data_IF_884096565110
#
_entry.id   IF_884096565110
#
_cell.length_a   1.000
_cell.length_b   1.000
_cell.length_c   1.000
_cell.angle_alpha   90.00
_cell.angle_beta   90.00
_cell.angle_gamma   90.00
#
_symmetry.space_group_name_H-M   'P 1'
#
loop_
_entity.id
_entity.type
_entity.pdbx_description
1 polymer ?
#
# COMPACT_ATOMS: atom_id res chain seq x y z
N UNK A 1 -25.22 70.18 -4.71
CA UNK A 1 -23.87 69.86 -5.25
C UNK A 1 -22.66 69.60 -4.04
N UNK A 2 -22.17 68.04 -3.74
CA UNK A 2 -21.44 67.85 -2.85
C UNK A 2 -21.64 65.97 -2.77
N UNK A 3 -20.89 65.38 -3.46
CA UNK A 3 -21.01 64.11 -3.40
C UNK A 3 -20.13 62.86 -2.60
N UNK A 4 -20.63 62.45 -1.47
CA UNK A 4 -19.33 61.80 -0.97
C UNK A 4 -19.44 60.75 -1.79
N UNK A 5 -17.87 60.22 -1.67
CA UNK A 5 -17.04 59.10 -1.96
C UNK A 5 -16.96 57.92 -1.06
N UNK A 6 -17.96 56.80 -1.45
CA UNK A 6 -17.78 55.88 -0.34
C UNK A 6 -16.37 55.41 -1.07
N UNK A 7 -15.53 54.51 -0.27
CA UNK A 7 -14.19 53.95 -0.58
C UNK A 7 -14.96 52.53 0.11
N UNK A 8 -14.99 51.36 -1.14
CA UNK A 8 -14.97 50.29 -0.49
C UNK A 8 -14.21 49.57 -0.08
N UNK A 9 -13.99 49.04 1.13
CA UNK A 9 -12.71 48.04 1.74
C UNK A 9 -12.88 46.70 1.24
N UNK A 10 -11.81 46.46 0.27
CA UNK A 10 -11.70 44.95 -0.01
C UNK A 10 -11.33 44.47 1.07
N UNK A 11 -12.33 43.19 1.47
CA UNK A 11 -12.49 42.07 2.29
C UNK A 11 -10.75 41.20 1.72
N UNK A 12 -9.41 41.00 1.58
CA UNK A 12 -8.85 40.00 1.24
C UNK A 12 -9.17 38.47 1.45
N UNK A 13 -9.87 37.82 1.58
CA UNK A 13 -10.20 36.33 2.42
C UNK A 13 -8.61 36.16 1.52
N UNK A 14 -8.15 35.87 2.38
CA UNK A 14 -6.98 34.96 2.82
C UNK A 14 -7.40 33.77 2.60
N UNK A 15 -7.93 33.12 1.83
CA UNK A 15 -7.87 31.22 1.54
C UNK A 15 -6.70 30.70 2.12
N UNK A 16 -6.52 30.42 3.52
CA UNK A 16 -5.54 28.99 3.95
C UNK A 16 -5.41 27.97 3.39
N UNK A 17 -4.45 27.89 2.01
CA UNK A 17 -4.57 26.54 1.31
C UNK A 17 -4.37 25.41 2.33
N UNK A 18 -4.86 24.52 2.54
CA UNK A 18 -4.85 23.37 3.23
C UNK A 18 -3.48 22.73 2.93
N UNK A 19 -2.57 22.84 3.98
CA UNK A 19 -1.13 22.36 3.41
C UNK A 19 -1.21 20.91 3.00
N UNK A 20 -1.51 20.19 1.91
CA UNK A 20 -1.08 18.78 1.56
C UNK A 20 0.23 18.38 2.10
N UNK A 21 -0.28 17.73 3.33
CA UNK A 21 1.02 16.57 3.90
C UNK A 21 0.90 15.47 2.90
N UNK A 22 2.55 14.92 3.38
CA UNK A 22 1.80 13.43 2.69
C UNK A 22 1.99 13.05 3.86
N UNK A 23 1.29 11.64 4.31
CA UNK A 23 1.05 10.74 4.78
C UNK A 23 0.98 9.26 4.60
N UNK A 24 1.63 8.55 5.91
CA UNK A 24 1.88 7.37 5.73
C UNK A 24 0.12 6.52 5.44
N UNK A 25 0.13 5.16 4.94
CA UNK A 25 -1.11 4.77 5.24
C UNK A 25 -0.76 3.27 5.37
N UNK A 26 -0.45 2.35 6.33
CA UNK A 26 0.24 1.37 6.98
C UNK A 26 -0.58 -0.21 6.77
N UNK A 27 0.13 -0.79 5.67
CA UNK A 27 -0.62 -1.84 5.29
C UNK A 27 -1.26 -2.96 6.38
N UNK A 28 -2.63 -3.13 5.95
CA UNK A 28 -3.28 -3.70 7.13
C UNK A 28 -3.43 -5.35 7.11
N UNK A 29 -2.96 -5.96 7.87
CA UNK A 29 -2.67 -7.56 8.26
C UNK A 29 -3.80 -8.29 9.04
N UNK A 30 -3.71 -9.41 9.55
CA UNK A 30 -4.25 -10.18 10.30
C UNK A 30 -5.61 -11.30 9.53
N UNK A 31 -6.08 -11.00 8.31
CA UNK A 31 -6.65 -11.33 7.28
C UNK A 31 -5.89 -12.77 6.58
N UNK A 32 -6.84 -14.03 7.00
CA UNK A 32 -6.56 -15.21 6.34
C UNK A 32 -4.96 -15.50 6.26
N UNK A 33 -4.38 -15.53 7.56
CA UNK A 33 -3.00 -15.63 7.73
C UNK A 33 -2.80 -17.07 7.78
N UNK A 34 -2.03 -17.22 6.88
CA UNK A 34 -1.22 -18.82 6.03
C UNK A 34 -1.94 -19.31 4.87
N UNK A 35 -3.43 -18.83 4.67
CA UNK A 35 -4.11 -19.20 3.71
C UNK A 35 -4.05 -18.38 2.19
N UNK A 36 -4.30 -18.81 1.40
CA UNK A 36 -4.00 -18.30 0.02
C UNK A 36 -5.73 -17.53 -0.37
N UNK A 37 -5.93 -15.97 -1.05
CA UNK A 37 -7.01 -15.78 -1.00
C UNK A 37 -7.34 -16.43 -1.93
N UNK A 38 -9.12 -16.78 -1.62
CA UNK A 38 -10.10 -17.22 -2.78
C UNK A 38 -9.67 -18.83 -3.31
N UNK A 39 -10.71 -19.80 -3.43
CA UNK A 39 -10.60 -21.16 -3.87
C UNK A 39 -9.66 -21.10 -5.40
N UNK A 40 -8.84 -22.53 -5.74
CA UNK A 40 -8.48 -22.84 -6.87
C UNK A 40 -9.12 -23.19 -7.97
N UNK A 41 -8.94 -21.82 -8.89
CA UNK A 41 -9.64 -22.36 -10.22
C UNK A 41 -9.26 -22.03 -11.45
N UNK A 42 -9.73 -22.75 -12.48
CA UNK A 42 -8.67 -22.99 -13.67
C UNK A 42 -8.83 -22.20 -14.70
N UNK A 43 -7.47 -22.01 -15.55
CA UNK A 43 -7.24 -20.50 -15.63
C UNK A 43 -6.80 -21.06 -17.15
N UNK A 44 -6.79 -20.50 -18.51
CA UNK A 44 -6.40 -20.63 -19.64
C UNK A 44 -6.01 -20.10 -20.24
N UNK A 45 -4.37 -20.44 -20.92
CA UNK A 45 -4.63 -21.43 -21.61
C UNK A 45 -4.40 -22.88 -20.27
N UNK A 46 -4.24 -24.22 -19.87
CA UNK A 46 -4.09 -24.60 -18.76
C UNK A 46 -2.77 -25.20 -19.35
N UNK A 47 -2.15 -25.38 -17.88
CA UNK A 47 -0.41 -25.91 -17.93
C UNK A 47 -0.15 -27.12 -18.04
N UNK A 48 0.77 -27.94 -18.88
CA UNK A 48 1.30 -28.79 -18.51
C UNK A 48 2.27 -29.38 -17.10
N UNK A 49 2.82 -30.18 -16.82
CA UNK A 49 2.80 -30.48 -15.33
C UNK A 49 3.92 -29.74 -14.88
N UNK A 50 3.37 -28.93 -13.56
CA UNK A 50 4.36 -28.51 -12.70
C UNK A 50 3.27 -28.16 -11.01
N UNK A 51 2.10 -27.39 -11.23
CA UNK A 51 0.83 -27.25 -10.22
C UNK A 51 0.02 -27.46 -11.59
N UNK A 52 -0.70 -28.41 -11.35
CA UNK A 52 -1.94 -28.16 -12.52
C UNK A 52 -3.25 -27.84 -12.44
N UNK A 53 -3.65 -27.20 -13.37
CA UNK A 53 -4.63 -26.68 -14.20
C UNK A 53 -5.33 -25.15 -13.45
N UNK A 54 -4.91 -25.40 -12.09
CA UNK A 54 -5.45 -24.00 -10.79
C UNK A 54 -4.41 -23.60 -10.25
N UNK A 55 -5.00 -21.94 -10.04
CA UNK A 55 -4.11 -20.99 -9.08
C UNK A 55 -5.28 -20.76 -7.79
N UNK A 56 -4.86 -20.47 -6.91
CA UNK A 56 -5.30 -20.52 -5.38
C UNK A 56 -5.45 -18.66 -5.56
N UNK A 57 -6.32 -18.10 -6.62
CA UNK A 57 -6.46 -16.77 -7.11
C UNK A 57 -7.44 -16.40 -7.16
N UNK A 58 -8.85 -16.99 -6.75
CA UNK A 58 -10.08 -16.94 -6.78
C UNK A 58 -10.53 -15.48 -6.75
N UNK A 59 -11.31 -15.41 -5.65
CA UNK A 59 -11.47 -13.59 -5.12
C UNK A 59 -10.38 -13.35 -5.00
N UNK A 60 -9.65 -12.50 -5.21
CA UNK A 60 -8.13 -11.66 -5.00
C UNK A 60 -8.72 -10.58 -3.76
N UNK A 61 -9.56 -10.92 -3.04
CA UNK A 61 -9.71 -10.08 -1.79
C UNK A 61 -9.36 -11.20 -0.84
N UNK A 62 -8.26 -10.98 0.33
CA UNK A 62 -8.43 -11.92 1.73
C UNK A 62 -9.63 -11.19 2.75
N UNK A 63 -10.07 -11.89 3.54
CA UNK A 63 -11.17 -11.91 4.54
C UNK A 63 -12.28 -12.47 4.14
N UNK A 64 -12.47 -12.87 2.95
CA UNK A 64 -14.07 -13.53 2.16
C UNK A 64 -14.16 -14.67 2.63
N UNK A 65 -15.23 -15.16 2.50
CA UNK A 65 -15.08 -16.69 2.31
C UNK A 65 -15.14 -17.62 1.59
N UNK A 66 -14.76 -17.17 0.00
CA UNK A 66 -13.70 -17.82 -0.86
C UNK A 66 -11.98 -17.41 -0.40
N UNK A 67 -11.56 -18.74 0.47
CA UNK A 67 -10.60 -18.72 0.92
C UNK A 67 -10.13 -19.98 0.30
N UNK A 68 -8.68 -20.00 -0.19
CA UNK A 68 -8.00 -21.37 -0.85
C UNK A 68 -7.29 -22.23 0.82
N UNK A 69 -6.69 -23.33 0.08
CA UNK A 69 -5.77 -24.00 1.04
C UNK A 69 -4.57 -23.22 1.97
N UNK A 70 -4.28 -23.62 2.49
CA UNK A 70 -2.58 -23.50 3.48
C UNK A 70 -1.45 -23.07 2.28
N UNK A 71 -0.82 -22.02 2.49
CA UNK A 71 0.17 -21.37 1.39
C UNK A 71 1.47 -22.64 2.30
N UNK A 72 2.16 -23.15 1.64
CA UNK A 72 2.94 -23.85 2.10
C UNK A 72 4.95 -23.16 1.31
N UNK A 73 5.58 -23.56 2.42
CA UNK A 73 7.08 -23.19 1.68
C UNK A 73 7.38 -24.03 0.70
N UNK A 74 7.69 -23.70 -0.54
CA UNK A 74 8.42 -24.97 -1.62
C UNK A 74 9.48 -24.94 -1.87
N UNK A 75 10.05 -24.07 -1.30
CA UNK A 75 11.87 -24.66 -1.21
C UNK A 75 12.47 -25.59 -0.66
N UNK A 76 14.20 -25.59 -0.74
CA UNK A 76 14.82 -26.61 0.03
C UNK A 76 14.97 -26.03 1.50
N UNK A 77 14.73 -27.22 2.76
CA UNK A 77 14.81 -27.09 3.79
C UNK A 77 16.56 -26.67 4.11
N UNK A 78 16.60 -25.23 5.19
CA UNK A 78 15.85 -25.33 6.06
C UNK A 78 14.52 -24.49 6.16
N UNK A 79 13.67 -24.23 6.90
CA UNK A 79 12.79 -23.51 7.06
C UNK A 79 12.63 -22.04 6.39
N UNK A 80 11.34 -21.52 5.98
CA UNK A 80 11.87 -19.90 5.58
C UNK A 80 12.67 -18.83 6.40
N UNK A 81 12.98 -17.86 6.17
CA UNK A 81 12.66 -16.89 7.57
C UNK A 81 11.35 -16.25 8.08
N UNK A 82 10.52 -15.99 6.98
CA UNK A 82 9.26 -15.54 7.62
C UNK A 82 8.33 -16.91 6.36
N UNK A 83 7.57 -17.22 7.57
CA UNK A 83 6.76 -18.26 6.39
C UNK A 83 5.53 -17.42 5.51
N UNK A 84 5.21 -18.48 4.65
CA UNK A 84 4.41 -17.80 3.76
C UNK A 84 3.18 -17.11 4.12
N UNK A 85 2.57 -16.12 3.93
CA UNK A 85 1.80 -14.97 4.35
C UNK A 85 1.52 -15.03 5.84
N UNK A 86 2.52 -15.13 7.13
CA UNK A 86 2.61 -15.35 7.93
C UNK A 86 1.71 -14.34 9.21
N UNK A 87 1.54 -13.30 8.59
CA UNK A 87 1.19 -11.97 9.06
C UNK A 87 -0.56 -12.08 8.74
N UNK A 88 -1.06 -12.72 7.64
CA UNK A 88 -2.46 -12.26 7.15
C UNK A 88 -1.92 -10.83 6.53
N UNK A 89 -2.61 -11.24 5.00
CA UNK A 89 -2.22 -9.81 4.25
C UNK A 89 -3.66 -9.48 3.73
N UNK A 90 -4.19 -8.11 3.83
CA UNK A 90 -5.32 -7.28 2.85
C UNK A 90 -4.35 -7.12 1.48
N UNK A 91 -2.88 -7.05 1.40
CA UNK A 91 -2.52 -6.11 0.38
C UNK A 91 -1.97 -7.16 -0.71
N UNK A 92 -2.16 -7.08 -1.52
CA UNK A 92 -1.17 -8.51 -2.39
C UNK A 92 -0.82 -7.94 -3.83
N UNK A 93 0.54 -8.57 -3.86
CA UNK A 93 1.05 -8.73 -5.77
C UNK A 93 0.56 -10.08 -5.82
N UNK A 94 -0.11 -9.71 -7.79
CA UNK A 94 -0.04 -11.32 -8.16
C UNK A 94 0.58 -11.29 -9.09
N UNK A 95 1.64 -11.91 -9.54
CA UNK A 95 2.54 -12.41 -10.39
C UNK A 95 1.94 -13.64 -11.58
N UNK A 96 2.06 -13.72 -12.90
CA UNK A 96 2.15 -14.51 -13.46
C UNK A 96 3.13 -14.95 -14.90
N UNK A 97 3.42 -15.83 -15.04
CA UNK A 97 4.55 -16.11 -15.44
C UNK A 97 4.70 -17.86 -16.75
N UNK A 98 5.54 -17.99 -16.95
CA UNK A 98 5.95 -19.33 -17.82
C UNK A 98 7.27 -19.40 -17.34
N UNK A 99 7.68 -20.56 -17.00
CA UNK A 99 9.05 -21.12 -16.81
C UNK A 99 9.61 -22.48 -17.76
N UNK A 100 10.95 -22.33 -18.37
CA UNK A 100 10.99 -23.78 -18.86
C UNK A 100 10.99 -25.19 -17.96
N UNK A 101 10.46 -25.87 -18.97
CA UNK A 101 10.44 -27.46 -17.92
C UNK A 101 11.18 -28.75 -19.18
N UNK A 102 12.12 -28.18 -19.89
CA UNK A 102 13.11 -29.13 -20.39
C UNK A 102 12.51 -29.04 -22.22
N UNK A 103 13.44 -28.89 -23.10
CA UNK A 103 13.16 -28.98 -24.59
C UNK A 103 12.57 -28.01 -24.81
N UNK A 104 11.33 -27.22 -25.89
CA UNK A 104 10.89 -26.09 -26.09
C UNK A 104 9.36 -25.99 -25.08
N UNK A 105 9.59 -26.87 -24.12
CA UNK A 105 8.06 -27.05 -23.23
C UNK A 105 8.32 -25.64 -22.49
N UNK A 106 7.43 -24.81 -22.02
CA UNK A 106 7.59 -23.54 -20.91
C UNK A 106 5.84 -24.10 -20.58
N UNK A 107 6.30 -23.94 -18.95
CA UNK A 107 5.03 -24.16 -17.71
C UNK A 107 4.76 -23.14 -17.33
N UNK A 108 3.12 -22.93 -17.09
CA UNK A 108 3.24 -20.96 -16.30
C UNK A 108 2.97 -21.49 -15.01
N UNK A 109 2.96 -20.68 -14.53
CA UNK A 109 3.16 -20.48 -13.05
C UNK A 109 2.04 -18.98 -12.77
N UNK A 110 2.03 -19.14 -11.31
CA UNK A 110 0.86 -17.66 -10.98
C UNK A 110 1.95 -17.93 -9.39
N UNK A 111 2.50 -16.32 -9.00
CA UNK A 111 2.99 -16.56 -7.93
C UNK A 111 1.96 -15.39 -6.82
N UNK A 112 1.84 -15.34 -5.44
CA UNK A 112 1.31 -14.13 -4.96
C UNK A 112 2.29 -13.73 -3.94
N UNK A 113 2.43 -12.55 -3.98
CA UNK A 113 3.32 -11.84 -3.04
C UNK A 113 2.39 -11.16 -2.08
N UNK A 114 2.12 -11.90 -0.97
CA UNK A 114 1.50 -11.56 0.66
C UNK A 114 2.44 -10.57 1.18
N UNK A 115 1.88 -8.87 1.07
CA UNK A 115 2.72 -7.74 1.70
C UNK A 115 2.12 -7.19 2.72
N UNK A 116 3.24 -6.96 3.79
CA UNK A 116 3.06 -6.20 4.85
C UNK A 116 3.57 -7.14 6.02
N UNK A 117 2.95 -6.33 7.44
CA UNK A 117 3.79 -6.95 8.49
C UNK A 117 4.77 -5.65 9.14
N UNK A 118 6.06 -6.41 9.78
CA UNK A 118 7.35 -5.33 9.91
C UNK A 118 8.33 -5.37 9.04
N UNK A 119 8.46 -4.07 8.76
CA UNK A 119 9.84 -3.85 7.85
C UNK A 119 10.70 -4.54 7.76
N UNK A 120 12.12 -5.19 7.43
CA UNK A 120 12.92 -5.87 7.48
C UNK A 120 14.44 -4.80 7.02
N UNK A 121 15.39 -5.32 8.18
CA UNK A 121 16.82 -4.19 7.74
C UNK A 121 17.48 -5.81 7.45
N UNK A 122 18.04 -5.41 5.72
CA UNK A 122 18.63 -6.33 5.32
C UNK A 122 19.86 -6.96 5.61
N UNK A 123 20.67 -5.93 6.66
CA UNK A 123 22.07 -6.15 7.07
C UNK A 123 22.23 -7.03 8.65
N UNK A 124 21.26 -7.04 9.45
CA UNK A 124 20.88 -7.70 10.72
C UNK A 124 22.11 -6.87 11.98
N UNK A 125 21.73 -5.73 11.35
CA UNK A 125 22.21 -4.45 12.16
C UNK A 125 21.44 -3.74 12.64
N UNK A 126 20.28 -4.05 14.07
CA UNK A 126 19.96 -2.90 14.31
C UNK A 126 20.05 -2.18 15.40
N UNK A 127 21.08 -2.36 15.70
CA UNK A 127 21.92 -1.51 16.67
C UNK A 127 22.12 -0.31 15.73
N UNK A 128 22.44 -0.36 14.70
CA UNK A 128 22.56 1.40 14.22
C UNK A 128 21.44 2.27 13.90
N UNK A 129 20.45 1.82 14.15
CA UNK A 129 19.29 2.69 14.13
C UNK A 129 18.87 3.31 12.90
N UNK A 130 19.27 2.25 11.77
CA UNK A 130 19.11 2.66 10.32
C UNK A 130 18.78 1.33 9.44
N UNK A 131 17.68 1.64 8.80
CA UNK A 131 17.05 0.64 7.72
C UNK A 131 18.03 0.11 6.83
N UNK A 132 19.05 -1.07 6.42
CA UNK A 132 19.17 -1.28 5.39
C UNK A 132 18.33 -2.05 4.36
N UNK A 133 18.56 -2.03 3.09
CA UNK A 133 17.83 -2.35 1.77
C UNK A 133 18.92 -3.09 1.11
N UNK A 134 20.17 -3.55 1.50
CA UNK A 134 21.10 -4.20 1.02
C UNK A 134 22.21 -5.29 2.63
N UNK A 135 21.74 -6.60 1.71
CA UNK A 135 22.00 -7.90 2.38
C UNK A 135 23.48 -7.63 2.64
N UNK A 136 24.19 -8.19 3.96
CA UNK A 136 25.26 -8.35 4.07
C UNK A 136 25.81 -9.81 4.35
N UNK A 137 26.71 -10.32 3.29
CA UNK A 137 26.46 -11.75 3.16
C UNK A 137 27.80 -12.21 4.61
N UNK A 138 26.62 -13.08 5.10
CA UNK A 138 26.69 -13.76 6.18
C UNK A 138 25.99 -13.62 7.65
N UNK A 139 25.12 -12.31 7.51
CA UNK A 139 24.11 -11.54 8.35
C UNK A 139 22.66 -12.27 7.52
N UNK A 140 21.75 -12.41 9.13
CA UNK A 140 20.45 -12.75 8.47
C UNK A 140 19.98 -11.66 9.02
N UNK A 141 19.30 -11.28 7.97
CA UNK A 141 17.96 -9.81 7.89
C UNK A 141 17.26 -10.43 8.87
N UNK A 142 16.59 -9.37 9.53
CA UNK A 142 16.23 -8.96 11.02
C UNK A 142 14.77 -8.16 10.73
N UNK A 143 13.62 -8.17 11.63
CA UNK A 143 12.47 -7.57 11.55
C UNK A 143 12.61 -6.37 12.31
N UNK A 144 12.60 -5.18 11.73
CA UNK A 144 12.31 -3.76 12.78
C UNK A 144 11.04 -4.06 13.38
N UNK A 145 11.48 -4.28 14.96
CA UNK A 145 10.63 -4.25 15.72
C UNK A 145 9.97 -2.59 15.90
N UNK A 146 8.54 -2.79 15.77
CA UNK A 146 7.29 -1.60 16.03
C UNK A 146 7.36 -0.49 14.67
N UNK A 147 7.97 -1.08 13.32
CA UNK A 147 7.73 -0.65 11.94
C UNK A 147 6.77 -1.58 11.41
N UNK A 148 6.39 -0.97 10.24
CA UNK A 148 5.49 -1.75 9.57
C UNK A 148 5.42 -1.07 8.03
N UNK A 149 4.89 -2.43 7.09
CA UNK A 149 5.01 -1.61 5.50
C UNK A 149 3.88 -0.73 5.49
N UNK A 150 4.11 0.41 4.52
CA UNK A 150 3.70 1.15 3.97
C UNK A 150 3.44 1.58 2.45
N UNK A 151 2.39 2.51 2.93
CA UNK A 151 2.44 3.37 0.74
C UNK A 151 2.25 5.13 2.01
N UNK A 152 2.77 6.15 1.34
CA UNK A 152 3.04 7.14 1.56
C UNK A 152 2.10 7.82 0.37
N UNK A 153 1.04 8.70 0.53
CA UNK A 153 0.02 9.43 -0.08
C UNK A 153 0.09 10.93 -0.23
N UNK A 154 -0.37 11.55 -0.69
CA UNK A 154 -1.12 13.36 -0.44
C UNK A 154 -2.03 13.17 -1.49
N UNK A 155 -2.91 13.60 -0.64
CA UNK A 155 -4.70 13.99 -1.01
C UNK A 155 -4.97 15.31 -1.06
N UNK A 156 -5.07 16.60 -2.17
CA UNK A 156 -5.25 17.64 -2.49
C UNK A 156 -7.12 17.70 -2.89
N UNK A 157 -7.90 17.64 -1.61
CA UNK A 157 -9.40 17.56 -1.45
C UNK A 157 -9.57 19.10 -1.95
N UNK A 158 -9.15 20.01 -2.28
CA UNK A 158 -9.36 21.33 -3.22
C UNK A 158 -9.21 21.40 -4.79
N UNK A 159 -7.99 20.39 -5.16
CA UNK A 159 -7.34 20.77 -6.35
C UNK A 159 -8.14 18.83 -6.92
N UNK A 160 -8.55 18.33 -6.19
CA UNK A 160 -8.97 16.93 -6.60
C UNK A 160 -8.27 16.03 -7.27
N UNK A 161 -7.04 16.01 -6.45
CA UNK A 161 -5.81 15.67 -6.54
C UNK A 161 -4.95 14.36 -5.57
N UNK A 162 -4.58 13.18 -6.25
CA UNK A 162 -3.78 12.08 -5.21
C UNK A 162 -2.22 12.07 -5.77
N UNK A 163 -1.47 11.78 -4.90
CA UNK A 163 0.06 11.50 -5.47
C UNK A 163 0.83 10.83 -4.66
N UNK A 164 1.14 9.59 -4.98
CA UNK A 164 2.02 8.63 -4.54
C UNK A 164 3.69 9.35 -4.61
N UNK A 165 4.48 8.97 -3.15
CA UNK A 165 5.51 9.43 -2.42
C UNK A 165 6.38 8.60 -2.31
N UNK A 166 6.03 7.43 -1.69
CA UNK A 166 7.14 6.29 -1.61
C UNK A 166 5.77 5.30 -1.30
N UNK A 167 6.89 3.91 -1.30
CA UNK A 167 5.86 2.36 -0.95
C UNK A 167 6.98 1.58 -0.44
N UNK A 168 6.57 1.06 0.56
CA UNK A 168 7.74 -0.16 1.50
C UNK A 168 6.92 -0.99 1.97
N UNK A 169 7.65 -2.09 1.15
CA UNK A 169 6.68 -3.01 2.60
C UNK A 169 7.83 -4.67 2.16
N UNK A 170 7.54 -5.04 3.49
CA UNK A 170 8.01 -6.47 3.68
C UNK A 170 6.97 -7.52 2.70
N UNK A 171 7.40 -7.68 1.78
CA UNK A 171 6.56 -9.24 1.52
C UNK A 171 6.83 -10.60 1.86
N UNK A 172 6.50 -11.93 1.49
CA UNK A 172 6.20 -13.00 1.56
C UNK A 172 5.57 -13.74 0.37
N UNK A 173 5.99 -14.85 0.00
CA UNK A 173 5.78 -16.06 -1.01
C UNK A 173 5.89 -17.15 -0.91
N UNK A 174 5.39 -18.17 -1.12
CA UNK A 174 5.99 -19.36 -1.22
C UNK A 174 6.99 -20.14 -1.69
N UNK A 175 8.04 -19.23 -2.05
CA UNK A 175 9.21 -19.52 -2.71
C UNK A 175 9.35 -20.34 -3.77
N UNK A 176 10.56 -20.60 -4.35
CA UNK A 176 10.78 -21.48 -5.27
C UNK A 176 11.43 -23.06 -4.89
N UNK A 177 10.88 -24.16 -5.58
CA UNK A 177 11.71 -25.52 -5.46
C UNK A 177 12.99 -25.61 -5.37
N UNK A 178 13.96 -26.00 -4.73
CA UNK A 178 15.21 -26.18 -5.29
C UNK A 178 16.00 -24.85 -4.46
N UNK A 179 15.30 -24.04 -3.70
CA UNK A 179 15.79 -22.17 -3.37
C UNK A 179 16.16 -22.70 -1.87
N UNK A 180 17.08 -21.68 -1.60
CA UNK A 180 16.76 -21.15 0.23
C UNK A 180 15.65 -20.70 0.31
N UNK A 181 16.61 -20.81 1.91
CA UNK A 181 15.17 -20.16 2.82
C UNK A 181 14.57 -18.59 2.78
N UNK A 182 15.59 -17.73 1.93
CA UNK A 182 15.53 -16.20 1.78
C UNK A 182 14.52 -16.21 0.56
N UNK A 183 14.75 -17.07 -0.45
CA UNK A 183 13.67 -16.28 -1.73
C UNK A 183 12.29 -16.26 -1.42
N UNK A 184 11.68 -16.63 -0.27
CA UNK A 184 10.41 -16.70 0.18
C UNK A 184 10.03 -15.17 0.80
N UNK A 185 11.19 -14.80 1.23
CA UNK A 185 10.84 -12.89 1.61
C UNK A 185 11.25 -12.11 0.73
N UNK A 186 10.87 -11.09 0.95
CA UNK A 186 10.64 -10.23 -0.43
C UNK A 186 10.63 -8.83 0.29
N UNK A 187 11.69 -7.64 -0.40
CA UNK A 187 10.89 -6.41 -0.62
C UNK A 187 10.34 -5.65 -1.50
N UNK A 188 9.30 -4.83 -1.21
CA UNK A 188 9.19 -3.82 -2.63
C UNK A 188 8.63 -2.77 -1.99
N UNK A 189 9.48 -1.36 -3.23
CA UNK A 189 9.53 -0.53 -2.63
C UNK A 189 9.41 0.34 -4.04
N UNK A 190 8.95 1.69 -4.00
CA UNK A 190 8.54 2.43 -5.02
C UNK A 190 10.26 2.59 -5.59
N UNK A 191 9.61 2.65 -7.48
CA UNK A 191 11.02 2.96 -7.88
C UNK A 191 11.49 4.15 -7.54
N UNK A 192 12.84 4.72 -7.83
CA UNK A 192 13.07 6.03 -8.03
C UNK A 192 13.27 6.63 -6.17
N UNK A 193 12.86 6.37 -5.30
CA UNK A 193 12.84 6.22 -3.89
C UNK A 193 13.60 5.06 -3.33
N UNK A 194 14.22 6.10 -2.20
CA UNK A 194 15.31 4.88 -1.04
C UNK A 194 15.00 5.48 0.14
N UNK A 195 15.59 4.80 1.06
CA UNK A 195 15.51 4.98 2.50
C UNK A 195 16.46 6.15 3.06
N UNK A 196 16.08 6.94 3.86
CA UNK A 196 16.72 8.08 4.70
C UNK A 196 18.55 7.91 4.27
N UNK A 197 18.82 6.39 4.06
CA UNK A 197 20.51 6.60 4.00
C UNK A 197 21.11 5.79 3.09
N UNK A 198 20.04 5.67 1.87
CA UNK A 198 20.40 4.96 0.46
C UNK A 198 19.81 5.55 -0.69
N UNK A 199 20.80 5.63 -1.45
CA UNK A 199 20.22 6.03 -2.93
C UNK A 199 19.25 5.98 -3.46
N UNK A 200 18.30 6.85 -3.93
CA UNK A 200 17.25 6.31 -4.88
C UNK A 200 17.41 5.32 -5.88
N UNK A 201 16.62 4.38 -5.73
CA UNK A 201 16.87 3.70 -7.17
C UNK A 201 16.72 3.83 -8.44
N UNK A 202 17.09 3.24 -9.04
CA UNK A 202 17.37 3.83 -10.92
C UNK A 202 15.99 4.57 -11.67
N UNK A 203 16.13 4.88 -12.72
CA UNK A 203 15.29 5.93 -12.77
C UNK A 203 14.06 5.01 -13.36
N UNK A 204 12.82 5.78 -13.02
CA UNK A 204 11.55 5.56 -13.32
C UNK A 204 11.37 5.44 -15.21
N UNK A 205 10.20 4.71 -15.20
CA UNK A 205 9.41 4.89 -16.53
C UNK A 205 8.60 5.82 -16.55
N UNK A 206 8.84 7.15 -16.92
CA UNK A 206 7.90 8.25 -16.70
C UNK A 206 6.43 8.24 -17.18
N UNK A 207 6.51 6.93 -18.65
CA UNK A 207 5.24 6.96 -19.44
C UNK A 207 4.47 6.07 -18.64
N UNK A 208 4.80 5.34 -17.54
CA UNK A 208 3.90 4.29 -16.85
C UNK A 208 3.79 4.53 -15.58
N UNK A 209 4.78 5.45 -14.98
CA UNK A 209 4.99 5.50 -13.05
C UNK A 209 4.48 7.73 -13.53
N UNK A 210 3.42 7.88 -13.18
CA UNK A 210 2.90 9.08 -12.98
C UNK A 210 3.48 9.77 -11.75
N UNK A 211 3.06 8.77 -10.47
CA UNK A 211 2.40 9.50 -9.51
C UNK A 211 1.46 10.13 -8.75
N UNK A 212 0.73 10.59 -9.57
CA UNK A 212 -0.36 11.48 -9.95
C UNK A 212 -1.50 10.90 -9.72
N UNK A 213 -2.72 11.04 -9.36
CA UNK A 213 -3.88 10.67 -9.72
C UNK A 213 -4.73 11.45 -9.64
N UNK A 214 -6.00 11.01 -10.14
CA UNK A 214 -7.38 12.27 -9.74
C UNK A 214 -8.18 11.66 -8.51
N UNK A 215 -8.90 12.54 -7.91
CA UNK A 215 -9.87 12.35 -6.64
C UNK A 215 -11.08 13.07 -7.27
N UNK A 216 -11.86 11.95 -6.60
CA UNK A 216 -13.26 12.54 -6.95
C UNK A 216 -14.21 12.25 -5.99
N UNK A 217 -15.02 13.20 -5.08
CA UNK A 217 -15.92 13.23 -4.12
C UNK A 217 -17.26 12.10 -4.15
N UNK A 218 -17.48 11.12 -3.76
CA UNK A 218 -18.36 9.99 -4.15
C UNK A 218 -19.85 10.37 -3.35
N UNK A 219 -20.99 10.17 -4.14
CA UNK A 219 -22.18 10.71 -3.88
C UNK A 219 -23.04 10.07 -2.79
N UNK A 220 -22.66 8.44 -3.51
CA UNK A 220 -23.42 7.32 -2.63
C UNK A 220 -24.66 7.11 -3.27
N UNK A 221 -25.33 6.19 -3.02
CA UNK A 221 -26.60 5.85 -3.60
C UNK A 221 -27.57 6.26 -2.49
N UNK A 222 -28.16 7.67 -2.63
CA UNK A 222 -29.07 8.15 -1.65
C UNK A 222 -29.09 9.84 -1.78
N UNK A 223 -27.68 10.69 -1.96
CA UNK A 223 -27.59 11.66 -1.84
C UNK A 223 -25.38 12.26 -1.96
N UNK A 224 -25.16 12.60 -0.91
CA UNK A 224 -23.68 12.99 -0.64
C UNK A 224 -23.22 12.20 0.42
N UNK A 225 -22.26 11.06 -0.23
CA UNK A 225 -21.35 10.20 0.77
C UNK A 225 -20.14 11.39 1.39
N UNK A 226 -19.75 12.25 2.87
CA UNK A 226 -19.20 12.69 3.27
C UNK A 226 -17.69 11.69 3.68
N UNK A 227 -16.71 12.65 3.03
CA UNK A 227 -15.28 11.52 3.57
C UNK A 227 -14.71 10.23 2.34
N UNK A 228 -15.65 10.18 1.41
CA UNK A 228 -15.61 9.06 0.49
C UNK A 228 -15.07 9.38 -1.09
N UNK A 229 -13.95 9.08 -1.57
CA UNK A 229 -13.20 9.71 -2.86
C UNK A 229 -12.86 8.49 -3.47
N UNK A 230 -13.15 8.79 -4.95
CA UNK A 230 -12.83 8.01 -5.64
C UNK A 230 -11.22 8.41 -6.07
N UNK A 231 -10.78 7.30 -6.43
CA UNK A 231 -8.89 7.59 -6.66
C UNK A 231 -8.96 7.33 -8.26
N UNK A 232 -8.47 7.53 -8.66
CA UNK A 232 -8.45 7.27 -10.56
C UNK A 232 -6.66 7.62 -11.51
N UNK A 233 -6.11 6.73 -11.78
CA UNK A 233 -5.02 6.92 -12.70
C UNK A 233 -4.06 7.30 -12.02
N UNK A 234 -3.79 6.29 -10.52
CA UNK A 234 -2.56 6.67 -9.73
C UNK A 234 -1.63 6.00 -10.35
N UNK A 235 -0.75 6.56 -11.19
CA UNK A 235 0.46 5.41 -11.76
C UNK A 235 1.42 5.29 -10.85
N UNK A 236 2.06 4.14 -10.71
CA UNK A 236 2.96 3.42 -9.87
C UNK A 236 4.03 2.77 -10.59
N UNK A 237 5.15 2.57 -10.45
CA UNK A 237 6.66 1.61 -10.69
C UNK A 237 6.77 0.78 -9.06
N UNK A 238 6.56 0.05 -9.19
CA UNK A 238 7.02 -0.98 -7.81
C UNK A 238 8.17 -2.08 -8.21
N UNK A 239 9.02 -1.78 -7.58
CA UNK A 239 10.55 -2.88 -7.60
C UNK A 239 10.49 -3.81 -6.67
N UNK A 240 10.43 -4.71 -6.89
CA UNK A 240 10.11 -6.21 -5.75
C UNK A 240 12.17 -6.86 -6.05
N UNK A 241 12.74 -7.28 -4.90
CA UNK A 241 13.33 -8.15 -5.12
C UNK A 241 13.28 -9.00 -3.80
N UNK A 242 13.94 -10.30 -3.79
CA UNK A 242 14.59 -11.70 -3.14
C UNK A 242 15.69 -11.18 -1.94
N UNK A 243 15.43 -11.27 -0.32
CA UNK A 243 16.53 -10.90 0.24
C UNK A 243 17.24 -11.66 -0.13
N UNK A 244 17.99 -12.17 -1.40
CA UNK A 244 19.29 -13.44 -1.50
C UNK A 244 20.27 -12.30 -1.35
N UNK A 245 22.01 -12.84 -0.82
CA UNK A 245 23.01 -11.67 -0.85
C UNK A 245 23.70 -11.69 -2.14
N UNK A 246 22.85 -12.09 -3.43
CA UNK A 246 23.17 -11.62 -4.51
C UNK A 246 22.22 -11.78 -5.50
N UNK A 247 21.49 -10.58 -6.37
CA UNK A 247 22.00 -9.45 -6.68
C UNK A 247 21.62 -8.29 -5.75
N UNK A 248 20.93 -8.51 -4.94
CA UNK A 248 20.33 -7.41 -4.20
C UNK A 248 21.00 -6.37 -3.75
N UNK A 249 21.39 -5.11 -4.35
CA UNK A 249 22.26 -3.78 -3.89
C UNK A 249 21.21 -3.02 -3.47
N UNK A 250 21.56 -2.73 -2.87
CA UNK A 250 20.97 -0.80 -3.06
C UNK A 250 19.84 -0.31 -4.05
N UNK A 251 21.09 0.03 -4.58
CA UNK A 251 20.47 1.40 -5.80
C UNK A 251 20.06 0.25 -6.83
N UNK A 252 19.95 -1.07 -7.02
CA UNK A 252 19.60 -2.03 -8.01
C UNK A 252 18.47 -2.32 -7.84
N UNK A 253 17.43 -2.37 -6.60
CA UNK A 253 16.56 -3.55 -6.54
C UNK A 253 15.70 -2.99 -8.00
N UNK A 254 14.90 -4.61 -7.79
CA UNK A 254 14.16 -4.21 -8.94
C UNK A 254 14.29 -5.90 -10.13
N UNK A 255 14.20 -6.58 -9.02
CA UNK A 255 14.51 -7.96 -9.70
C UNK A 255 13.21 -8.06 -10.94
N UNK A 256 11.94 -7.57 -9.95
CA UNK A 256 10.85 -7.58 -11.16
C UNK A 256 10.44 -6.04 -11.04
N UNK A 257 9.92 -5.42 -12.07
CA UNK A 257 9.20 -4.43 -11.91
C UNK A 257 7.55 -4.56 -12.02
N UNK A 258 6.94 -3.94 -11.43
CA UNK A 258 5.39 -3.78 -11.39
C UNK A 258 5.23 -2.17 -11.73
N UNK A 259 4.18 -2.43 -12.90
CA UNK A 259 3.52 -0.74 -13.36
C UNK A 259 2.25 -1.15 -13.47
N UNK A 260 1.61 0.12 -13.53
CA UNK A 260 0.52 0.41 -13.89
C UNK A 260 -0.10 1.55 -13.18
N UNK A 261 -1.92 1.82 -13.13
CA UNK A 261 -2.51 2.90 -12.82
C UNK A 261 -3.24 2.61 -11.56
N UNK A 262 -2.93 2.89 -10.18
CA UNK A 262 -4.25 1.98 -9.04
C UNK A 262 -5.77 3.38 -9.33
N UNK A 263 -6.51 2.82 -9.55
CA UNK A 263 -8.14 3.03 -8.77
C UNK A 263 -8.28 2.80 -7.46
N UNK A 264 -9.48 3.45 -7.17
CA UNK A 264 -10.11 3.23 -6.16
C UNK A 264 -10.69 3.89 -5.40
N UNK A 265 -10.19 3.89 -3.64
CA UNK A 265 -11.23 4.96 -2.83
C UNK A 265 -10.60 5.23 -1.36
N UNK A 266 -10.68 6.60 -1.23
CA UNK A 266 -10.26 6.60 -0.32
C UNK A 266 -11.26 7.42 0.78
N UNK A 267 -11.29 6.85 1.86
CA UNK A 267 -12.29 6.60 3.12
C UNK A 267 -12.26 7.57 4.74
N UNK A 268 -12.83 8.71 4.27
CA UNK A 268 -12.02 9.33 5.87
C UNK A 268 -13.33 8.78 7.08
N UNK A 269 -12.71 9.01 8.32
CA UNK A 269 -14.26 8.98 9.71
C UNK A 269 -14.58 10.41 9.54
N UNK A 270 -16.14 10.19 9.44
CA UNK A 270 -17.17 11.25 9.81
C UNK A 270 -16.91 12.20 10.73
N UNK A 271 -17.57 13.14 11.58
CA UNK A 271 -17.54 13.90 12.41
C UNK A 271 -17.82 13.41 13.38
N UNK A 272 -18.11 11.84 13.96
CA UNK A 272 -18.91 11.65 14.63
C UNK A 272 -17.34 10.46 15.13
N UNK A 273 -16.46 10.73 14.94
CA UNK A 273 -15.27 9.28 15.19
C UNK A 273 -15.74 8.02 14.02
N UNK A 274 -16.57 7.72 13.42
CA UNK A 274 -16.64 6.45 12.81
C UNK A 274 -16.44 6.57 11.09
N UNK A 275 -16.01 6.06 10.58
CA UNK A 275 -15.89 5.17 9.34
C UNK A 275 -17.52 5.48 8.78
N UNK A 276 -17.95 6.47 7.45
CA UNK A 276 -19.59 6.04 6.81
C UNK A 276 -19.83 4.76 6.55
N UNK A 277 -20.93 4.21 6.29
CA UNK A 277 -21.27 2.84 6.32
C UNK A 277 -21.36 2.68 4.49
N UNK A 278 -20.45 2.15 4.18
CA UNK A 278 -20.42 1.74 2.75
C UNK A 278 -20.89 0.81 1.66
N UNK A 279 -21.57 -0.17 2.64
CA UNK A 279 -22.91 -1.06 1.95
C UNK A 279 -23.84 -0.13 1.18
N UNK A 280 -23.82 -0.41 0.03
CA UNK A 280 -25.09 0.06 -0.54
C UNK A 280 -24.57 1.23 -1.28
N UNK A 281 -23.52 1.38 -1.16
CA UNK A 281 -22.98 2.86 -1.70
C UNK A 281 -22.77 3.16 -2.99
N UNK A 282 -22.91 1.98 -3.84
CA UNK A 282 -22.41 1.82 -5.18
C UNK A 282 -21.17 1.97 -5.58
N UNK A 283 -19.87 1.80 -4.33
CA UNK A 283 -18.60 1.56 -4.82
C UNK A 283 -17.88 0.97 -6.05
N UNK A 284 -19.17 0.56 -6.46
CA UNK A 284 -18.70 -0.55 -8.05
C UNK A 284 -18.13 -2.08 -7.63
N UNK A 285 -17.85 -2.41 -8.63
CA UNK A 285 -16.79 -3.88 -8.22
C UNK A 285 -15.50 -3.92 -8.53
N UNK A 286 -14.70 -4.85 -7.91
CA UNK A 286 -13.27 -5.17 -8.60
C UNK A 286 -12.74 -5.06 -9.87
N UNK A 287 -11.30 -4.82 -9.80
CA UNK A 287 -11.17 -4.86 -11.20
C UNK A 287 -10.38 -6.17 -11.85
N UNK A 288 -10.83 -7.39 -10.79
CA UNK A 288 -9.78 -8.42 -10.97
C UNK A 288 -9.69 -9.32 -11.93
N UNK A 289 -11.86 -9.13 -12.99
CA UNK A 289 -12.11 -9.90 -13.88
C UNK A 289 -11.08 -9.24 -15.30
N UNK A 290 -10.49 -7.79 -15.15
CA UNK A 290 -9.85 -7.73 -16.36
C UNK A 290 -7.95 -7.65 -16.49
N UNK A 291 -7.91 -8.21 -17.39
CA UNK A 291 -6.45 -8.35 -17.67
C UNK A 291 -5.88 -6.97 -18.55
N UNK A 292 -5.01 -5.96 -18.14
CA UNK A 292 -4.51 -4.77 -18.92
C UNK A 292 -3.37 -5.08 -20.05
N UNK A 293 -4.39 -5.63 -21.06
CA UNK A 293 -3.86 -5.33 -22.68
C UNK A 293 -3.19 -4.19 -23.02
N UNK A 294 -3.35 -3.16 -22.77
CA UNK A 294 -2.96 -2.13 -23.54
C UNK A 294 -1.97 -1.55 -23.55
N UNK A 295 -1.15 -2.17 -22.76
CA UNK A 295 0.47 -2.44 -22.75
C UNK A 295 1.13 -3.45 -24.10
N UNK A 296 0.65 -4.18 -24.24
CA UNK A 296 0.97 -5.14 -25.30
C UNK A 296 1.82 -4.97 -26.48
N UNK A 297 2.83 -5.39 -26.46
CA UNK A 297 4.33 -4.38 -28.04
C UNK A 297 4.58 -2.90 -27.60
N UNK A 298 4.08 -2.42 -26.60
CA UNK A 298 5.17 -1.26 -25.80
C UNK A 298 6.44 -2.15 -25.27
N UNK A 299 7.16 -0.83 -25.27
CA UNK A 299 8.64 -0.73 -25.11
C UNK A 299 9.29 0.22 -23.43
N UNK A 300 9.62 -0.32 -22.65
CA UNK A 300 9.78 0.25 -21.05
C UNK A 300 11.43 -0.11 -21.12
N UNK A 301 12.02 0.83 -20.12
CA UNK A 301 13.68 0.54 -19.57
C UNK A 301 12.70 -0.54 -18.47
N UNK A 302 14.31 -1.17 -18.35
CA UNK A 302 14.50 -2.02 -17.38
C UNK A 302 15.06 -1.42 -16.11
N UNK A 303 14.68 -1.87 -14.90
CA UNK A 303 15.33 -1.72 -13.85
C UNK A 303 16.97 -2.37 -13.61
N UNK A 304 16.68 -3.53 -13.65
CA UNK A 304 18.21 -3.82 -14.23
C UNK A 304 18.95 -4.49 -15.09
N UNK A 305 19.67 -4.28 -16.15
CA UNK A 305 19.86 -4.88 -17.47
C UNK A 305 20.59 -6.04 -17.47
N UNK A 306 20.14 -7.03 -17.51
CA UNK A 306 20.28 -8.20 -17.43
C UNK A 306 20.82 -8.61 -18.94
N UNK A 307 19.09 -8.30 -19.22
CA UNK A 307 18.89 -9.10 -20.63
C UNK A 307 18.75 -7.68 -21.84
N UNK A 308 19.28 -6.76 -21.21
CA UNK A 308 19.11 -5.38 -21.76
C UNK A 308 18.71 -4.57 -21.38
N UNK A 309 18.56 -2.59 -21.45
CA UNK A 309 18.24 -1.59 -21.30
C UNK A 309 16.58 -1.79 -21.67
N UNK A 310 15.89 -2.05 -22.08
CA UNK A 310 14.78 -2.59 -22.47
C UNK A 310 13.72 -3.72 -22.59
N UNK A 311 12.64 -3.69 -22.29
CA UNK A 311 12.01 -4.85 -22.42
C UNK A 311 10.31 -4.17 -23.19
N UNK A 312 9.97 -5.57 -24.20
CA UNK A 312 8.77 -5.52 -24.79
C UNK A 312 7.87 -6.13 -24.27
N UNK A 313 6.44 -5.64 -23.58
CA UNK A 313 5.36 -6.53 -23.04
C UNK A 313 5.08 -7.20 -23.91
N UNK A 314 4.83 -8.37 -23.41
CA UNK A 314 3.89 -8.95 -24.53
C UNK A 314 3.20 -9.83 -23.96
N UNK A 315 2.08 -10.67 -24.84
CA UNK A 315 1.15 -11.47 -24.59
C UNK A 315 1.25 -12.64 -23.61
N UNK A 316 1.96 -13.17 -23.45
CA UNK A 316 2.71 -14.55 -22.60
C UNK A 316 3.20 -15.47 -24.46
N UNK A 317 3.28 -16.68 -24.28
CA UNK A 317 3.74 -17.42 -25.39
C UNK A 317 2.76 -18.25 -25.52
N UNK A 318 3.12 -18.92 -26.44
CA UNK A 318 2.31 -19.73 -27.07
C UNK A 318 2.08 -21.07 -26.23
N UNK A 319 0.74 -21.31 -25.66
CA UNK A 319 0.28 -22.33 -24.77
C UNK A 319 0.66 -21.78 -23.38
N UNK A 320 0.79 -20.44 -23.05
CA UNK A 320 0.07 -19.61 -21.85
C UNK A 320 0.09 -17.91 -22.45
N UNK A 321 -1.09 -17.86 -22.91
CA UNK A 321 -1.37 -16.39 -23.62
C UNK A 321 -2.29 -15.83 -22.08
N UNK A 322 -1.70 -14.76 -21.80
CA UNK A 322 -2.21 -13.76 -20.84
C UNK A 322 -3.43 -13.38 -21.06
N UNK A 323 -3.82 -12.75 -22.29
CA UNK A 323 -4.62 -12.53 -22.94
C UNK A 323 -5.90 -12.99 -23.14
N UNK A 324 -5.96 -14.75 -23.16
CA UNK A 324 -6.49 -15.54 -23.36
C UNK A 324 -8.07 -15.49 -22.29
N UNK A 325 -9.07 -15.56 -22.93
CA UNK A 325 -10.36 -15.46 -21.74
C UNK A 325 -10.28 -16.24 -20.62
N UNK A 326 -11.02 -16.09 -19.07
CA UNK A 326 -10.53 -16.63 -18.14
C UNK A 326 -9.64 -16.27 -17.43
N UNK A 327 -8.91 -15.67 -17.91
CA UNK A 327 -7.53 -15.38 -16.92
C UNK A 327 -7.13 -14.24 -16.26
N UNK A 328 -8.40 -13.54 -16.21
CA UNK A 328 -8.01 -12.67 -14.84
C UNK A 328 -9.05 -12.93 -13.78
N UNK A 329 -8.49 -12.16 -12.52
CA UNK A 329 -9.29 -13.13 -11.62
C UNK A 329 -10.88 -12.99 -11.07
N UNK A 330 -11.55 -13.35 -10.43
CA UNK A 330 -12.67 -13.56 -10.21
C UNK A 330 -13.36 -11.81 -9.46
N UNK A 331 -14.59 -11.57 -10.08
CA UNK A 331 -15.06 -10.46 -9.08
C UNK A 331 -15.95 -10.37 -7.53
N UNK A 332 -15.65 -10.35 -7.16
CA UNK A 332 -16.32 -10.00 -5.63
C UNK A 332 -17.56 -10.39 -5.65
N UNK A 333 -17.84 -11.87 -4.99
CA UNK A 333 -18.92 -13.08 -4.91
C UNK A 333 -19.30 -12.83 -3.61
N UNK A 334 -18.92 -12.91 -2.89
CA UNK A 334 -19.29 -12.26 -1.40
C UNK A 334 -20.24 -10.71 -1.19
N UNK A 335 -20.60 -10.90 0.19
CA UNK A 335 -21.38 -9.58 0.35
C UNK A 335 -22.10 -9.13 -0.79
N UNK A 336 -22.89 -10.11 -1.74
CA UNK A 336 -23.48 -9.47 -3.14
C UNK A 336 -22.18 -9.03 -3.83
N UNK A 337 -21.40 -8.62 -4.22
CA UNK A 337 -20.23 -8.18 -5.11
C UNK A 337 -20.41 -6.34 -4.79
N UNK A 338 -20.97 -6.34 -3.53
CA UNK A 338 -20.68 -4.89 -3.09
C UNK A 338 -19.39 -4.72 -2.24
N UNK A 339 -18.32 -4.30 -3.17
CA UNK A 339 -16.93 -3.65 -2.26
C UNK A 339 -16.98 -2.63 -1.65
N UNK A 340 -18.26 -1.92 -1.18
CA UNK A 340 -18.60 -0.96 0.16
C UNK A 340 -18.79 -2.67 1.18
N UNK A 341 -19.73 -3.40 1.41
CA UNK A 341 -20.26 -3.88 2.16
C UNK A 341 -18.89 -5.17 2.32
N UNK A 342 -18.15 -4.98 1.60
CA UNK A 342 -16.70 -5.71 1.60
C UNK A 342 -15.89 -4.92 2.84
N UNK A 343 -15.46 -3.73 2.38
CA UNK A 343 -14.77 -2.53 3.28
C UNK A 343 -15.59 -2.69 4.34
N UNK A 344 -16.68 -2.85 4.65
CA UNK A 344 -17.20 -2.10 6.07
C UNK A 344 -17.14 -3.76 6.93
N UNK A 345 -17.47 -4.60 6.43
CA UNK A 345 -17.53 -5.98 7.27
C UNK A 345 -15.78 -6.66 7.67
N UNK A 346 -14.75 -6.52 6.75
CA UNK A 346 -13.59 -6.97 6.82
C UNK A 346 -12.61 -6.02 7.01
N UNK A 347 -12.76 -4.68 6.26
CA UNK A 347 -11.34 -3.74 6.17
C UNK A 347 -11.64 -2.88 7.52
N UNK A 348 -12.92 -2.31 7.85
CA UNK A 348 -13.16 -1.55 9.02
C UNK A 348 -12.61 -2.19 10.06
N UNK A 349 -12.74 -3.54 10.12
CA UNK A 349 -12.53 -4.01 11.36
C UNK A 349 -11.01 -4.49 11.84
N UNK A 350 -10.52 -4.30 10.89
CA UNK A 350 -8.86 -4.52 11.44
C UNK A 350 -8.17 -3.22 10.95
N UNK A 351 -9.35 -1.94 10.74
CA UNK A 351 -8.42 -0.69 10.97
C UNK A 351 -7.98 -0.50 12.16
N UNK A 352 -7.00 0.06 12.78
CA UNK A 352 -6.52 0.81 14.29
C UNK A 352 -7.60 1.44 14.82
N UNK A 353 -8.26 1.51 15.82
CA UNK A 353 -8.78 2.62 16.74
C UNK A 353 -8.10 4.11 16.33
N UNK A 354 -7.29 4.47 16.24
CA UNK A 354 -7.01 5.94 15.70
C UNK A 354 -6.65 6.43 14.43
N UNK A 355 -6.49 5.24 13.42
CA UNK A 355 -6.58 5.32 11.91
C UNK A 355 -7.73 6.15 11.86
N UNK A 356 -8.03 7.24 11.38
CA UNK A 356 -8.83 8.11 10.72
C UNK A 356 -9.14 7.56 8.96
N UNK A 357 -8.32 7.29 8.07
CA UNK A 357 -8.17 7.25 6.72
C UNK A 357 -8.60 5.60 6.57
N UNK A 358 -9.11 5.45 5.64
CA UNK A 358 -8.63 4.02 4.40
C UNK A 358 -8.60 4.30 3.19
N UNK A 359 -7.60 3.57 2.91
CA UNK A 359 -6.92 3.77 1.39
C UNK A 359 -7.18 2.29 1.01
N UNK A 360 -8.10 1.89 -0.11
CA UNK A 360 -8.22 1.12 -1.10
C UNK A 360 -7.59 1.22 -2.38
N UNK A 361 -6.72 0.54 -2.60
CA UNK A 361 -6.13 0.50 -4.07
C UNK A 361 -6.13 -0.31 -5.08
N UNK A 362 -6.28 -0.73 -6.53
CA UNK A 362 -6.30 -1.88 -6.74
C UNK A 362 -5.62 -1.56 -8.76
N UNK A 363 -4.83 -2.61 -9.47
CA UNK A 363 -4.79 -2.20 -10.46
C UNK A 363 -5.04 -4.12 -11.46
N UNK A 364 -5.15 -3.28 -12.48
CA UNK A 364 -4.53 -4.27 -13.46
C UNK A 364 -3.04 -4.20 -14.03
N UNK A 365 -2.36 -3.89 -13.78
CA UNK A 365 -1.00 -3.97 -14.19
C UNK A 365 -0.19 -4.72 -15.26
N UNK A 366 0.90 -4.53 -15.31
CA UNK A 366 2.13 -5.38 -16.42
C UNK A 366 3.43 -5.45 -15.49
N UNK A 367 4.53 -5.95 -16.31
CA UNK A 367 5.65 -6.28 -15.61
C UNK A 367 6.39 -6.48 -16.37
N UNK A 368 7.89 -6.21 -15.41
CA UNK A 368 9.13 -6.34 -16.48
C UNK A 368 10.02 -7.76 -15.13
N UNK A 369 10.62 -8.80 -16.12
CA UNK A 369 11.47 -9.34 -15.06
C UNK A 369 13.04 -8.79 -15.61
N UNK A 370 14.20 -8.66 -14.57
CA UNK A 370 15.33 -7.92 -14.78
C UNK A 370 16.29 -9.24 -14.49
N UNK A 371 15.53 -10.44 -13.86
CA UNK A 371 16.63 -11.83 -13.72
C UNK A 371 16.95 -12.61 -14.42
N UNK A 372 17.91 -13.49 -14.22
CA UNK A 372 18.34 -14.30 -14.82
C UNK A 372 17.24 -15.53 -14.84
N UNK A 373 16.10 -15.21 -13.53
CA UNK A 373 15.22 -16.07 -13.09
C UNK A 373 14.27 -16.71 -14.12
N UNK A 374 14.40 -17.97 -14.78
CA UNK A 374 13.62 -18.09 -15.66
C UNK A 374 12.33 -18.15 -15.99
N UNK A 375 11.68 -17.57 -14.60
CA UNK A 375 10.29 -17.51 -14.59
C UNK A 375 9.70 -16.45 -15.22
N UNK A 376 9.76 -15.73 -16.33
CA UNK A 376 9.14 -14.96 -17.02
C UNK A 376 10.46 -14.17 -18.02
N UNK A 377 9.58 -13.47 -19.50
CA UNK A 377 9.53 -12.60 -20.12
C UNK A 377 8.76 -11.41 -20.19
N UNK A 378 8.87 -10.02 -20.48
CA UNK A 378 7.89 -9.26 -19.99
C UNK A 378 6.52 -9.71 -20.67
N UNK A 379 5.79 -9.22 -19.23
CA UNK A 379 4.20 -9.77 -19.25
C UNK A 379 3.21 -8.70 -19.00
N UNK A 380 2.03 -8.87 -19.37
CA UNK A 380 0.60 -7.89 -18.86
C UNK A 380 -0.33 -8.38 -17.46
N UNK A 381 -0.02 -9.21 -16.60
CA UNK A 381 -0.28 -9.79 -15.85
C UNK A 381 0.46 -9.47 -14.66
N UNK A 382 0.68 -8.22 -14.23
CA UNK A 382 1.11 -8.05 -12.99
C UNK A 382 -0.18 -7.14 -11.96
N UNK A 383 -0.74 -8.12 -11.13
CA UNK A 383 -2.27 -7.20 -10.52
C UNK A 383 -2.05 -6.74 -9.02
N UNK A 384 -1.74 -5.80 -8.78
CA UNK A 384 -1.90 -5.30 -7.09
C UNK A 384 -3.18 -5.22 -6.41
N UNK A 385 -3.53 -5.45 -5.11
CA UNK A 385 -4.34 -5.11 -4.04
C UNK A 385 -3.27 -4.26 -3.14
N UNK A 386 -3.71 -2.71 -2.66
CA UNK A 386 -3.05 -1.95 -1.91
C UNK A 386 -4.10 -1.86 -0.85
N UNK A 387 -4.35 -2.48 0.73
CA UNK A 387 -5.19 -2.02 1.39
C UNK A 387 -4.64 -1.30 2.69
N UNK A 388 -4.75 -0.14 3.25
CA UNK A 388 -4.15 0.85 4.17
C UNK A 388 -4.32 1.20 4.78
N UNK A 389 -3.97 1.81 6.10
CA UNK A 389 -5.48 2.67 7.25
C UNK A 389 -4.17 3.96 7.37
N UNK A 390 -4.20 4.87 7.26
CA UNK A 390 -3.90 6.34 7.78
C UNK A 390 -4.18 6.64 9.09
N UNK A 391 -3.48 7.21 9.67
CA UNK A 391 -3.76 8.22 10.99
C UNK A 391 -3.11 9.45 10.92
N UNK A 392 -4.07 10.58 10.34
CA UNK A 392 -3.29 12.10 10.46
C UNK A 392 -2.94 12.46 11.78
N UNK A 393 -2.80 11.67 12.98
CA UNK A 393 -1.87 11.81 14.01
C UNK A 393 -0.65 11.22 14.04
N UNK A 394 0.18 10.28 12.94
CA UNK A 394 1.50 10.15 12.95
C UNK A 394 2.21 10.81 12.86
N UNK A 395 3.21 10.85 13.27
CA UNK A 395 4.51 11.90 13.78
C UNK A 395 4.41 12.42 15.12
N UNK A 396 3.11 12.42 15.74
CA UNK A 396 2.74 13.80 16.31
C UNK A 396 2.61 13.13 18.28
N UNK A 397 3.47 13.77 19.43
CA UNK A 397 3.10 12.82 20.36
C UNK A 397 1.97 13.60 21.54
N UNK A 398 1.39 12.50 21.45
CA UNK A 398 0.04 12.97 22.19
C UNK A 398 0.23 13.05 23.71
N UNK A 399 -0.72 14.44 24.12
CA UNK A 399 0.11 15.06 25.47
C UNK A 399 0.77 15.80 25.26
N UNK A 400 2.18 15.87 23.83
CA UNK A 400 2.47 17.30 24.04
C UNK A 400 2.01 18.24 23.41
N UNK A 401 1.67 19.05 24.10
CA UNK A 401 1.02 20.24 23.53
C UNK A 401 1.50 21.31 23.08
N UNK A 402 2.79 21.47 23.43
CA UNK A 402 3.51 22.40 22.49
C UNK A 402 4.56 21.80 21.83
N UNK A 403 4.56 21.02 21.17
CA UNK A 403 5.36 19.78 20.44
C UNK A 403 6.81 20.57 20.74
N UNK A 404 7.53 20.44 21.69
CA UNK A 404 8.87 20.45 22.06
C UNK A 404 9.26 18.92 22.26
N UNK A 405 8.73 17.91 22.01
CA UNK A 405 8.82 16.43 21.94
C UNK A 405 9.07 15.72 23.38
N UNK A 406 8.50 16.43 24.12
CA UNK A 406 8.33 15.67 25.93
C UNK A 406 7.44 16.19 26.16
N UNK A 407 6.53 15.33 26.45
CA UNK A 407 5.58 15.44 27.81
C UNK A 407 5.90 15.51 29.04
N UNK A 408 5.33 16.79 29.19
CA UNK A 408 5.64 17.26 30.68
C UNK A 408 4.75 18.04 31.06
N UNK A 409 4.79 18.77 32.56
CA UNK A 409 3.99 19.93 32.86
C UNK A 409 3.99 21.53 32.25
N UNK A 410 5.00 21.57 31.01
CA UNK A 410 4.89 22.37 30.65
C UNK A 410 3.93 22.86 29.21
N UNK A 411 3.29 21.49 29.25
CA UNK A 411 2.56 21.09 28.11
C UNK A 411 0.88 21.82 28.77
N UNK A 412 0.56 21.97 30.54
CA UNK A 412 -0.85 22.36 30.83
C UNK A 412 -1.03 23.59 30.54
N UNK A 413 -0.37 24.59 29.89
CA UNK A 413 -0.64 26.18 29.29
C UNK A 413 -1.00 25.91 28.03
N UNK A 414 -0.25 25.16 26.92
CA UNK A 414 -0.34 25.15 26.21
C UNK A 414 -1.70 24.33 25.76
N UNK A 415 -2.14 23.46 26.31
CA UNK A 415 -3.15 22.52 26.46
C UNK A 415 -4.74 23.05 27.23
N UNK A 416 -4.57 24.01 28.02
CA UNK A 416 -5.59 24.97 28.63
C UNK A 416 -5.73 26.12 27.10
N UNK A 417 -4.78 26.36 26.26
CA UNK A 417 -5.11 27.40 25.97
C UNK A 417 -5.97 26.90 24.37
N UNK A 418 -5.49 25.29 24.20
CA UNK A 418 -6.31 24.47 23.06
C UNK A 418 -7.36 24.08 23.75
N UNK A 419 -8.08 24.06 24.65
CA UNK A 419 -9.02 24.25 25.12
C UNK A 419 -9.67 25.51 25.12
N UNK A 420 -9.59 26.75 25.37
CA UNK A 420 -10.33 27.77 26.00
C UNK A 420 -10.14 28.62 24.72
N UNK A 421 -9.22 28.45 23.62
CA UNK A 421 -9.26 29.29 22.17
C UNK A 421 -8.39 28.40 21.21
N UNK A 422 -8.90 27.55 20.50
CA UNK A 422 -8.49 26.66 19.82
C UNK A 422 -7.71 27.45 18.35
N UNK A 423 -7.89 28.54 17.90
CA UNK A 423 -7.58 29.50 16.85
C UNK A 423 -6.07 30.33 17.60
N UNK A 424 -6.08 30.62 19.18
CA UNK A 424 -5.20 31.24 19.49
C UNK A 424 -3.81 30.27 19.66
N UNK A 425 -4.39 28.93 19.82
CA UNK A 425 -3.18 27.63 19.92
C UNK A 425 -2.25 27.46 18.71
N UNK A 426 -3.45 27.30 17.87
CA UNK A 426 -2.88 27.18 16.47
C UNK A 426 -1.65 28.22 15.82
N UNK A 427 -2.09 29.41 16.16
CA UNK A 427 -1.40 30.56 16.22
C UNK A 427 -0.34 30.45 16.94
N UNK A 428 -0.26 30.20 17.78
CA UNK A 428 0.70 29.82 18.93
C UNK A 428 2.11 28.68 18.40
N UNK A 429 1.50 27.77 18.26
CA UNK A 429 1.96 26.32 18.20
C UNK A 429 1.48 25.90 16.74
N UNK A 430 2.11 26.49 15.53
CA UNK A 430 2.05 26.26 14.29
C UNK A 430 2.36 24.94 13.93
N UNK A 431 3.60 24.28 14.59
CA UNK A 431 3.92 22.82 14.46
C UNK A 431 2.63 22.13 15.13
N UNK A 432 2.22 22.41 15.74
CA UNK A 432 0.99 21.39 16.62
C UNK A 432 -0.39 21.23 15.91
N UNK A 433 -0.55 19.66 15.70
CA UNK A 433 -1.73 19.48 15.24
C UNK A 433 -2.94 19.40 16.86
N UNK A 434 -3.68 20.59 16.66
CA UNK A 434 -4.75 20.58 17.87
C UNK A 434 -5.74 18.98 18.19
N UNK A 435 -6.13 18.48 16.84
CA UNK A 435 -6.21 16.96 17.20
C UNK A 435 -5.06 15.84 17.89
N UNK A 436 -4.01 16.00 16.94
CA UNK A 436 -3.31 15.27 17.77
C UNK A 436 -2.24 14.99 18.96
N UNK A 437 -2.43 16.88 19.17
CA UNK A 437 -1.34 16.87 20.59
C UNK A 437 -2.39 17.01 21.69
N UNK A 438 -3.35 17.43 21.43
CA UNK A 438 -4.52 17.96 22.44
C UNK A 438 -5.67 17.36 22.71
N UNK A 439 -6.16 16.67 21.54
CA UNK A 439 -7.54 15.37 21.93
C UNK A 439 -6.86 14.13 22.28
N UNK A 440 -6.92 14.14 24.09
CA UNK A 440 -6.32 13.46 24.70
C UNK A 440 -7.23 12.19 25.21
N UNK A 441 -8.13 12.31 25.18
CA UNK A 441 -9.04 10.82 25.04
C UNK A 441 -9.63 10.18 23.47
N UNK A 442 -9.32 11.08 22.43
CA UNK A 442 -9.53 10.41 21.02
C UNK A 442 -11.05 10.47 20.56
N UNK A 443 -12.03 11.30 21.74
CA UNK A 443 -12.93 11.81 20.82
C UNK A 443 -13.54 12.36 19.65
N UNK A 444 -12.28 12.87 19.13
CA UNK A 444 -12.41 13.94 17.82
C UNK A 444 -12.38 15.21 18.07
N UNK A 445 -12.42 15.37 19.77
CA UNK A 445 -12.70 17.15 19.81
C UNK A 445 -11.69 17.33 21.31
N UNK A 446 -11.05 18.35 21.29
CA UNK A 446 -9.87 18.99 22.35
C UNK A 446 -11.39 19.49 23.12
N UNK A 447 -11.15 19.15 24.64
CA UNK A 447 -11.73 19.54 25.31
C UNK A 447 -11.77 19.37 26.78
N UNK A 448 -12.24 19.77 28.27
CA UNK A 448 -12.34 19.96 29.33
C UNK A 448 -12.12 18.00 29.41
N UNK A 449 -12.62 16.87 28.96
CA UNK A 449 -12.94 15.62 29.01
C UNK A 449 -11.34 15.46 28.52
N UNK A 450 -10.23 15.97 28.00
CA UNK A 450 -8.93 15.48 27.75
C UNK A 450 -8.01 15.88 28.88
N UNK A 451 -8.66 16.71 29.88
CA UNK A 451 -7.45 16.78 30.70
C UNK A 451 -7.56 15.45 31.91
N UNK A 452 -7.81 15.10 32.32
CA UNK A 452 -8.02 13.11 33.26
C UNK A 452 -6.50 12.77 32.44
N UNK A 453 -7.23 12.43 31.25
CA UNK A 453 -5.76 11.51 30.20
C UNK A 453 -5.04 12.25 29.86
N UNK A 454 -4.65 13.56 29.98
CA UNK A 454 -3.65 14.36 30.16
C UNK A 454 -3.02 14.27 31.13
N UNK A 455 -3.67 14.44 32.25
CA UNK A 455 -2.71 13.93 33.83
C UNK A 455 -2.14 12.74 33.81
N UNK A 456 -3.15 11.60 33.41
CA UNK A 456 -2.24 9.96 33.43
C UNK A 456 -1.07 10.47 32.64
N UNK A 457 -0.93 10.93 31.17
CA UNK A 457 0.19 11.55 30.71
C UNK A 457 1.11 11.58 31.52
N UNK A 458 1.34 12.43 32.16
CA UNK A 458 2.16 13.24 32.82
C UNK A 458 2.62 12.15 33.92
N UNK A 459 1.78 11.02 34.89
CA UNK A 459 1.92 10.10 35.50
C UNK A 459 2.54 9.10 35.32
N UNK A 460 2.26 8.84 34.04
CA UNK A 460 2.80 7.23 33.57
C UNK A 460 3.66 7.51 32.23
N UNK A 461 5.19 8.09 32.92
CA UNK A 461 6.06 8.15 31.49
C UNK A 461 6.54 7.43 30.77
#
# INVERSE_FOLDING_TARGET
MSALRYTSAAIALFSVAASVSAERYFLLTGADARLYPGTARNVAPVPGPGFPGQFSDGDRLAGTADRGATVNYLGNPPQPLIQPNAYGSLSMLYRRGSIPAGGPNLVPLEGIEFLGGPLLDLDGDAANGVRSLVPVSGQTPILIGGSDSYVELTFNLDALAAALLDFDATGTNEGAPGFGPALATIIVNLSGTGTQNEPPAAAINPTADTRVGTLAPHAGVGGALSGVYRIQDLGYELWEDTILDSPSTGPFLGTLQYMGAWRGWMIERGAGGSFPVLSGQGLGSTLWPLINTSQVGNTFNTAYPIAGTTATIATGINGDQYTAAGNGGLALADFGGDLGAYIDNVVVPLTPGSADRIVYLEAGGWGINNSFDPLFADTICYDSVIIAAGDSCEGYVRCDANCDGAVNILDINPLVLAISDAAAYQAMFPACSLRCNTDINGDGATNVLDINPFVDCILLP
#
